data_IF_151137630017
#
_entry.id   IF_151137630017
#
_cell.length_a   1.000
_cell.length_b   1.000
_cell.length_c   1.000
_cell.angle_alpha   90.00
_cell.angle_beta   90.00
_cell.angle_gamma   90.00
#
_symmetry.space_group_name_H-M   'P 1'
#
loop_
_entity.id
_entity.type
_entity.pdbx_description
1 polymer ?
#
# COMPACT_ATOMS: atom_id res chain seq x y z
N UNK A 1 0.01 34.02 7.06
CA UNK A 1 0.30 33.06 5.72
C UNK A 1 1.32 31.91 5.87
N UNK A 2 0.83 30.72 6.29
CA UNK A 2 1.91 30.04 7.34
C UNK A 2 2.58 29.11 5.85
N UNK A 3 4.14 29.38 5.30
CA UNK A 3 5.18 29.00 4.46
C UNK A 3 4.96 27.85 4.60
N UNK A 4 5.06 27.40 3.02
CA UNK A 4 5.60 25.53 2.98
C UNK A 4 6.31 24.93 4.15
N UNK A 5 7.70 26.11 4.12
CA UNK A 5 8.68 25.58 4.95
C UNK A 5 8.44 25.61 6.58
N UNK A 6 7.44 26.23 7.13
CA UNK A 6 6.93 26.08 8.56
C UNK A 6 6.27 25.26 8.72
N UNK A 7 5.13 24.75 7.63
CA UNK A 7 4.60 23.38 8.00
C UNK A 7 5.13 22.07 7.97
N UNK A 8 6.11 22.21 6.97
CA UNK A 8 7.20 21.17 6.99
C UNK A 8 7.82 20.85 8.19
N UNK A 9 8.76 22.20 8.79
CA UNK A 9 9.28 21.93 10.03
C UNK A 9 8.32 21.09 11.48
N UNK A 10 7.21 21.86 11.36
CA UNK A 10 6.52 21.49 12.77
C UNK A 10 5.77 19.98 12.57
N UNK A 11 5.98 19.65 10.90
CA UNK A 11 5.49 18.31 11.16
C UNK A 11 6.67 17.28 11.35
N UNK A 12 7.89 18.24 11.36
CA UNK A 12 8.99 16.96 11.37
C UNK A 12 9.24 16.91 12.49
N UNK A 13 9.38 18.09 13.42
CA UNK A 13 9.53 18.39 14.86
C UNK A 13 8.02 17.57 15.52
N UNK A 14 7.00 17.80 15.34
CA UNK A 14 5.89 16.60 15.35
C UNK A 14 6.11 15.01 15.61
N UNK A 15 6.80 14.86 14.27
CA UNK A 15 6.33 13.15 14.14
C UNK A 15 7.79 12.57 13.55
N UNK A 16 8.78 13.80 13.31
CA UNK A 16 10.22 12.76 13.61
C UNK A 16 11.02 12.37 12.12
N UNK A 17 9.57 12.52 11.32
CA UNK A 17 10.22 11.96 9.61
C UNK A 17 9.29 13.45 8.71
N UNK A 18 9.65 13.18 7.80
CA UNK A 18 9.16 14.16 6.95
C UNK A 18 7.93 14.00 6.50
N UNK A 19 6.78 15.03 5.89
CA UNK A 19 5.54 14.73 5.66
C UNK A 19 4.86 13.63 4.30
N UNK A 20 6.03 13.76 3.37
CA UNK A 20 6.14 12.84 2.56
C UNK A 20 6.58 11.37 2.59
N UNK A 21 7.40 10.74 3.78
CA UNK A 21 7.60 9.34 4.01
C UNK A 21 6.29 9.02 5.10
N UNK A 22 5.80 9.65 5.65
CA UNK A 22 4.85 9.80 6.61
C UNK A 22 3.56 9.12 5.42
N UNK A 23 3.35 10.27 4.28
CA UNK A 23 2.44 9.37 3.12
C UNK A 23 2.59 8.65 2.92
N UNK A 24 3.97 7.89 2.32
CA UNK A 24 4.69 7.02 1.46
C UNK A 24 4.18 5.56 2.19
N UNK A 25 4.41 5.59 3.75
CA UNK A 25 4.02 4.56 4.62
C UNK A 25 2.54 4.23 4.94
N UNK A 26 1.83 5.50 4.68
CA UNK A 26 -0.02 5.43 5.00
C UNK A 26 -0.40 4.33 3.34
N UNK A 27 0.28 4.87 2.65
CA UNK A 27 0.03 4.34 1.12
C UNK A 27 0.29 2.73 1.06
N UNK A 28 1.72 2.67 1.82
CA UNK A 28 2.37 1.10 1.79
C UNK A 28 0.98 0.27 2.73
N UNK A 29 1.18 1.00 3.49
CA UNK A 29 -0.13 0.07 4.81
C UNK A 29 -1.27 -0.10 4.38
N UNK A 30 -1.83 0.56 3.52
CA UNK A 30 -3.26 0.22 3.25
C UNK A 30 -3.24 -0.88 1.66
N UNK A 31 -1.80 -0.71 1.23
CA UNK A 31 -1.46 -1.93 0.45
C UNK A 31 -1.34 -3.28 0.31
N UNK A 32 -0.89 -2.95 1.83
CA UNK A 32 -0.26 -4.53 2.70
C UNK A 32 -1.50 -4.89 2.83
N UNK A 33 -2.93 -4.20 3.49
CA UNK A 33 -4.17 -4.84 4.06
C UNK A 33 -4.55 -5.11 3.01
N UNK A 34 -5.11 -4.13 1.63
CA UNK A 34 -5.73 -5.04 0.26
C UNK A 34 -4.89 -6.39 -0.28
N UNK A 35 -3.31 -6.44 -0.44
CA UNK A 35 -3.07 -7.60 -0.98
C UNK A 35 -3.58 -9.05 -0.22
N UNK A 36 -3.68 -8.44 1.06
CA UNK A 36 -3.70 -9.86 2.60
C UNK A 36 -5.17 -10.24 2.19
N UNK A 37 -6.13 -8.81 2.13
CA UNK A 37 -7.49 -9.17 2.55
C UNK A 37 -8.45 -9.20 1.12
N UNK A 38 -7.99 -8.83 -0.33
CA UNK A 38 -8.83 -8.94 -1.15
C UNK A 38 -7.87 -9.60 -2.39
N UNK A 39 -8.59 -10.02 -3.49
CA UNK A 39 -8.66 -10.83 -4.70
C UNK A 39 -8.32 -10.01 -5.99
N UNK A 40 -7.88 -8.22 -5.84
CA UNK A 40 -8.16 -7.41 -5.97
C UNK A 40 -6.56 -7.74 -7.24
N UNK A 41 -6.96 -7.00 -9.09
CA UNK A 41 -5.50 -7.17 -9.30
C UNK A 41 -4.45 -5.99 -8.76
N UNK A 42 -3.14 -5.72 -8.85
CA UNK A 42 -2.66 -5.44 -8.05
C UNK A 42 -2.56 -3.92 -8.77
N UNK A 43 -2.77 -3.66 -10.17
CA UNK A 43 -3.22 -2.68 -10.59
C UNK A 43 -4.39 -1.46 -9.76
N UNK A 44 -5.55 -2.28 -9.64
CA UNK A 44 -6.46 -1.76 -8.90
C UNK A 44 -5.84 -1.47 -7.37
N UNK A 45 -5.16 -2.28 -7.03
CA UNK A 45 -4.84 -1.94 -5.42
C UNK A 45 -3.72 -0.68 -5.63
N UNK A 46 -2.81 -0.47 -6.66
CA UNK A 46 -1.88 0.26 -6.88
C UNK A 46 -2.53 1.95 -6.40
N UNK A 47 -3.93 1.61 -7.42
CA UNK A 47 -4.53 3.13 -7.54
C UNK A 47 -5.25 3.50 -5.97
N UNK A 48 -5.93 2.37 -5.40
CA UNK A 48 -6.49 2.26 -4.47
C UNK A 48 -5.52 2.47 -3.14
N UNK A 49 -4.60 2.54 -3.38
CA UNK A 49 -3.50 2.75 -2.09
C UNK A 49 -2.98 4.05 -2.36
N UNK A 50 -3.45 5.05 -3.61
CA UNK A 50 -2.67 5.93 -3.83
C UNK A 50 -1.41 6.25 -4.50
N UNK A 51 -0.87 4.88 -4.95
CA UNK A 51 0.58 4.51 -5.55
C UNK A 51 0.32 5.34 -6.94
N UNK A 52 -0.83 5.50 -8.29
CA UNK A 52 -1.01 6.07 -9.21
C UNK A 52 -0.44 5.23 -10.13
N UNK A 53 0.83 4.65 -10.09
CA UNK A 53 1.34 3.10 -10.78
C UNK A 53 1.57 2.26 -10.44
N UNK A 54 1.93 0.94 -10.93
CA UNK A 54 1.80 -0.41 -10.51
C UNK A 54 3.19 -0.47 -9.65
N UNK A 55 4.29 0.17 -10.76
CA UNK A 55 5.43 -0.20 -10.85
C UNK A 55 5.86 0.97 -9.66
N UNK A 56 5.44 1.91 -9.26
CA UNK A 56 5.78 2.29 -7.70
C UNK A 56 5.07 1.43 -6.38
N UNK A 57 4.34 1.07 -6.56
CA UNK A 57 3.78 -0.22 -5.52
C UNK A 57 4.92 -1.45 -5.77
N UNK A 58 5.19 -1.76 -6.85
CA UNK A 58 6.14 -3.08 -6.69
C UNK A 58 6.98 -3.11 -6.10
N UNK A 59 7.61 -1.23 -6.43
CA UNK A 59 9.08 -1.11 -5.98
C UNK A 59 8.83 -0.48 -4.49
N UNK A 60 7.47 -0.13 -3.90
CA UNK A 60 7.59 -0.38 -2.63
C UNK A 60 7.24 -1.28 -1.40
N UNK A 61 6.74 -2.89 -1.77
CA UNK A 61 6.63 -4.01 -1.37
C UNK A 61 7.93 -4.22 -1.29
N UNK A 62 8.61 -4.20 -2.65
CA UNK A 62 9.85 -4.89 -2.53
C UNK A 62 11.28 -4.25 -1.53
N UNK A 63 10.82 -3.00 -1.66
CA UNK A 63 12.19 -2.04 -0.53
C UNK A 63 11.65 -2.46 0.59
N UNK A 64 10.20 -2.69 1.03
CA UNK A 64 10.28 -3.22 2.67
C UNK A 64 10.06 -4.72 2.61
N UNK A 65 9.75 -5.37 1.60
CA UNK A 65 9.34 -6.89 2.36
C UNK A 65 10.65 -7.69 1.04
N UNK A 66 11.41 -7.19 0.64
CA UNK A 66 12.09 -8.05 -0.34
C UNK A 66 11.49 -9.13 -1.65
N UNK A 67 10.18 -8.50 -1.29
CA UNK A 67 9.43 -9.43 -2.34
C UNK A 67 8.55 -8.63 -3.22
N UNK A 68 7.59 -9.67 -4.57
CA UNK A 68 6.88 -8.95 -5.29
C UNK A 68 5.58 -9.07 -4.63
N UNK A 69 4.61 -8.20 -5.27
CA UNK A 69 3.45 -7.94 -4.29
C UNK A 69 2.34 -9.21 -4.76
N UNK A 70 2.55 -10.03 -5.43
CA UNK A 70 1.98 -11.62 -5.37
C UNK A 70 3.10 -12.53 -4.72
N UNK A 71 3.65 -12.54 -4.21
CA UNK A 71 4.91 -13.37 -3.87
C UNK A 71 3.90 -13.14 -2.31
N UNK A 72 4.50 -11.54 -2.05
CA UNK A 72 3.59 -11.27 -0.73
C UNK A 72 2.60 -11.62 -0.21
N UNK A 73 1.32 -11.30 -1.46
CA UNK A 73 0.01 -12.14 -0.89
C UNK A 73 -0.32 -13.59 -0.78
N UNK A 74 0.82 -14.67 -1.27
CA UNK A 74 0.74 -15.32 -1.50
C UNK A 74 1.15 -16.29 0.19
N UNK A 75 2.39 -15.26 0.63
CA UNK A 75 3.35 -15.28 2.01
C UNK A 75 2.01 -14.77 2.97
N UNK A 76 1.73 -13.99 2.78
CA UNK A 76 0.44 -12.98 4.17
C UNK A 76 -0.91 -14.36 3.97
N UNK A 77 -1.24 -14.78 2.88
CA UNK A 77 -2.67 -15.94 3.13
C UNK A 77 -1.76 -17.02 3.18
N UNK A 78 -0.73 -17.39 3.00
CA UNK A 78 -0.64 -18.82 3.31
C UNK A 78 -0.38 -18.80 5.31
N UNK A 79 -0.03 -17.31 5.44
CA UNK A 79 0.18 -17.34 6.87
C UNK A 79 -1.19 -17.35 7.68
N UNK A 80 -2.02 -17.08 7.10
CA UNK A 80 -3.89 -16.69 7.37
C UNK A 80 -4.17 -17.66 6.91
N UNK A 81 -4.41 -18.48 6.88
CA UNK A 81 -5.36 -19.79 6.88
C UNK A 81 -5.99 -20.44 7.72
N UNK A 82 -7.48 -20.10 7.82
CA UNK A 82 -8.73 -19.81 7.23
C UNK A 82 -9.52 -19.00 7.74
N UNK A 83 -9.89 -17.45 7.75
CA UNK A 83 -11.71 -17.22 7.85
C UNK A 83 -11.82 -17.27 6.69
N UNK A 84 -12.81 -17.98 6.41
CA UNK A 84 -14.10 -18.07 5.01
C UNK A 84 -14.44 -17.12 4.44
N UNK A 85 -14.65 -16.55 3.57
CA UNK A 85 -15.38 -15.97 3.01
C UNK A 85 -15.60 -14.57 3.23
N UNK A 86 -15.01 -13.81 1.88
CA UNK A 86 -16.21 -12.55 0.84
C UNK A 86 -15.78 -12.17 -0.06
N UNK A 87 -16.56 -12.59 -1.03
CA UNK A 87 -16.28 -12.58 -2.65
C UNK A 87 -15.86 -11.45 -2.74
N UNK A 88 -14.85 -11.16 -4.25
CA UNK A 88 -14.85 -9.79 -4.47
C UNK A 88 -14.89 -10.54 -5.94
N UNK A 89 -15.76 -10.21 -6.66
CA UNK A 89 -16.05 -10.75 -8.01
C UNK A 89 -15.20 -10.11 -9.44
N UNK A 90 -14.53 -10.98 -10.11
CA UNK A 90 -13.91 -10.88 -10.65
C UNK A 90 -13.95 -9.50 -11.97
N UNK A 91 -13.19 -8.63 -12.44
CA UNK A 91 -13.58 -7.68 -13.79
C UNK A 91 -14.02 -8.39 -14.77
N UNK A 92 -15.17 -8.21 -15.53
CA UNK A 92 -15.49 -8.52 -16.67
C UNK A 92 -14.88 -8.22 -17.79
N UNK A 93 -13.97 -9.15 -18.29
CA UNK A 93 -13.44 -9.20 -19.39
C UNK A 93 -14.57 -9.62 -20.66
N UNK A 94 -14.93 -8.84 -20.90
CA UNK A 94 -16.24 -8.73 -22.74
C UNK A 94 -15.37 -8.29 -23.56
#
# INVERSE_FOLDING_TARGET
QVSRRTLERRFTEAVGHSPRAEIHERRLAVAEQLLTETDLAIQTIATRAGFGDVRLLIHAIRARHGVTPTAFRTRARGLHAPRRNRTLTPPARG
#
